data_IF_961188904852
#
_entry.id   IF_961188904852
#
_cell.length_a   1.000
_cell.length_b   1.000
_cell.length_c   1.000
_cell.angle_alpha   90.00
_cell.angle_beta   90.00
_cell.angle_gamma   90.00
#
_symmetry.space_group_name_H-M   'P 1'
#
loop_
_entity.id
_entity.type
_entity.pdbx_description
1 polymer ?
#
# COMPACT_ATOMS: atom_id res chain seq x y z
N UNK A 1 67.81 2.35 16.73
CA UNK A 1 66.28 2.46 17.56
C UNK A 1 65.36 3.13 16.61
N UNK A 2 65.43 3.19 14.88
CA UNK A 2 64.82 4.40 13.88
C UNK A 2 64.10 3.77 13.40
N UNK A 3 64.32 1.99 12.97
CA UNK A 3 63.59 0.90 11.74
C UNK A 3 62.17 0.69 12.32
N UNK A 4 61.88 0.50 13.92
CA UNK A 4 60.99 0.25 13.62
C UNK A 4 59.15 0.81 14.13
N UNK A 5 59.53 2.12 13.84
CA UNK A 5 58.51 3.22 13.66
C UNK A 5 58.47 3.51 12.31
N UNK A 6 59.12 3.40 10.80
CA UNK A 6 58.46 3.49 9.94
C UNK A 6 57.64 2.25 9.41
N UNK A 7 58.03 1.14 9.59
CA UNK A 7 57.19 0.03 9.54
C UNK A 7 55.64 -0.15 10.24
N UNK A 8 55.25 0.65 11.07
CA UNK A 8 53.84 0.82 11.87
C UNK A 8 53.56 2.00 11.40
N UNK A 9 54.20 2.90 10.96
CA UNK A 9 53.78 4.27 10.18
C UNK A 9 53.15 4.04 8.42
N UNK A 10 54.01 3.12 8.14
CA UNK A 10 53.44 2.79 6.69
C UNK A 10 52.42 1.56 7.03
N UNK A 11 52.11 0.84 7.95
CA UNK A 11 50.62 -0.29 7.96
C UNK A 11 49.87 1.01 8.72
N UNK A 12 49.43 1.78 9.54
CA UNK A 12 48.62 2.73 9.45
C UNK A 12 48.07 3.64 8.11
N UNK A 13 49.11 3.87 7.36
CA UNK A 13 48.75 4.46 6.24
C UNK A 13 47.89 3.62 5.40
N UNK A 14 48.49 2.16 5.22
CA UNK A 14 47.91 1.34 4.07
C UNK A 14 46.78 0.87 4.94
N UNK A 15 46.41 0.90 5.96
CA UNK A 15 45.12 1.09 6.76
C UNK A 15 44.11 1.64 6.53
N UNK A 16 44.28 2.46 6.78
CA UNK A 16 43.86 4.57 6.04
C UNK A 16 43.17 4.19 4.86
N UNK A 17 44.34 4.37 3.82
CA UNK A 17 44.20 4.35 2.40
C UNK A 17 43.04 3.32 1.98
N UNK A 18 43.40 2.15 2.89
CA UNK A 18 42.29 0.75 2.27
C UNK A 18 41.09 1.38 2.90
N UNK A 19 40.77 1.67 4.07
CA UNK A 19 39.68 2.55 4.76
C UNK A 19 38.87 3.42 3.66
N UNK A 20 40.42 4.42 3.18
CA UNK A 20 39.58 5.28 2.22
C UNK A 20 38.86 4.63 0.95
N UNK A 21 39.92 3.54 0.27
CA UNK A 21 39.09 2.88 -0.99
C UNK A 21 38.11 1.87 -0.83
N UNK A 22 37.89 1.40 0.44
CA UNK A 22 36.65 0.79 0.74
C UNK A 22 35.06 1.84 0.42
N UNK A 23 35.81 2.78 1.35
CA UNK A 23 34.80 3.83 1.44
C UNK A 23 34.42 4.46 0.21
N UNK A 24 35.39 4.16 -0.69
CA UNK A 24 35.28 4.79 -2.37
C UNK A 24 34.14 3.73 -3.12
N UNK A 25 35.10 2.53 -3.01
CA UNK A 25 33.87 1.31 -3.51
C UNK A 25 32.70 1.10 -3.28
N UNK A 26 32.31 1.65 -2.20
CA UNK A 26 30.63 1.88 -1.46
C UNK A 26 30.25 2.78 -2.03
N UNK A 27 30.61 3.70 -2.76
CA UNK A 27 30.08 4.90 -3.45
C UNK A 27 29.43 4.60 -4.71
N UNK A 28 29.48 4.04 -5.62
CA UNK A 28 29.42 3.36 -7.09
C UNK A 28 28.32 2.81 -7.20
N UNK A 29 27.24 2.57 -7.12
CA UNK A 29 26.41 2.25 -7.55
C UNK A 29 24.89 2.61 -6.74
N UNK A 30 25.16 4.09 -6.44
CA UNK A 30 23.73 4.62 -5.63
C UNK A 30 22.37 4.37 -6.45
N UNK A 31 21.85 3.43 -5.00
CA UNK A 31 20.05 3.17 -6.01
C UNK A 31 19.20 4.58 -6.87
N UNK A 32 19.43 3.83 -7.76
CA UNK A 32 18.85 4.71 -9.28
C UNK A 32 17.57 5.57 -8.23
N UNK A 33 16.52 6.50 -8.90
CA UNK A 33 15.64 6.92 -8.89
C UNK A 33 14.87 5.97 -9.65
N UNK A 34 13.76 4.92 -9.35
CA UNK A 34 13.36 3.28 -10.29
C UNK A 34 12.00 3.81 -9.85
N UNK A 35 11.34 3.52 -10.65
CA UNK A 35 9.97 2.90 -10.55
C UNK A 35 10.15 1.40 -10.38
N UNK A 36 9.28 1.22 -9.52
CA UNK A 36 9.01 -0.42 -9.02
C UNK A 36 7.61 -0.54 -8.43
N UNK A 37 7.99 -1.89 -8.89
CA UNK A 37 6.37 -2.54 -8.22
C UNK A 37 6.88 -3.11 -7.01
N UNK A 38 6.14 -2.91 -5.44
CA UNK A 38 6.50 -3.22 -4.21
C UNK A 38 5.42 -4.48 -4.53
N UNK A 39 5.48 -5.69 -3.79
CA UNK A 39 4.61 -6.91 -2.96
C UNK A 39 5.55 -7.38 -2.28
N UNK A 40 5.25 -7.01 -0.82
CA UNK A 40 5.23 -8.22 0.53
C UNK A 40 4.05 -8.83 0.51
N UNK A 41 4.24 -10.17 0.16
CA UNK A 41 2.86 -10.84 -0.16
C UNK A 41 2.43 -10.77 -1.48
N UNK A 42 2.91 -10.79 -2.90
CA UNK A 42 2.88 -10.91 -4.39
C UNK A 42 1.76 -10.08 -4.99
N UNK A 43 0.97 -10.42 -5.90
CA UNK A 43 -0.43 -9.30 -6.53
C UNK A 43 -1.30 -9.72 -5.25
N UNK A 44 -1.54 -9.40 -3.76
CA UNK A 44 -2.23 -9.68 -3.14
C UNK A 44 -2.86 -8.18 -2.38
N UNK A 45 -3.97 -8.28 -1.76
CA UNK A 45 -4.76 -7.35 -1.67
C UNK A 45 -4.75 -6.94 -0.40
N UNK A 46 -4.03 -5.87 0.64
CA UNK A 46 -4.52 -5.59 1.96
C UNK A 46 -3.31 -5.73 2.80
N UNK A 47 -2.38 -6.00 2.88
CA UNK A 47 -1.18 -5.74 3.48
C UNK A 47 -0.43 -4.55 3.78
N UNK A 48 -0.69 -4.11 2.30
CA UNK A 48 -0.19 -2.79 2.62
C UNK A 48 -1.27 -1.64 2.55
N UNK A 49 -2.28 -1.96 2.61
CA UNK A 49 -3.62 -0.96 3.01
C UNK A 49 -3.43 -0.50 4.03
N UNK A 50 -2.82 0.93 4.10
CA UNK A 50 -2.60 1.65 5.25
C UNK A 50 -3.79 1.42 6.51
N UNK A 51 -4.91 1.72 6.37
CA UNK A 51 -5.71 1.39 7.23
C UNK A 51 -7.21 1.20 6.36
N UNK A 52 -8.16 0.62 6.76
CA UNK A 52 -9.84 0.85 6.85
C UNK A 52 -9.91 2.12 7.75
N UNK A 53 -11.06 2.67 6.77
CA UNK A 53 -12.06 4.08 7.62
C UNK A 53 -13.53 4.01 7.17
N UNK A 54 -13.90 4.53 8.32
CA UNK A 54 -15.21 4.86 8.00
C UNK A 54 -16.24 5.80 8.79
N UNK A 55 -17.05 6.15 7.80
CA UNK A 55 -17.53 7.62 8.95
C UNK A 55 -19.07 7.50 9.52
N UNK A 56 -19.17 5.97 9.31
CA UNK A 56 -20.33 5.58 10.36
C UNK A 56 -20.41 4.22 11.05
N UNK A 57 -20.58 3.54 11.99
CA UNK A 57 -20.35 2.59 13.12
C UNK A 57 -21.52 1.87 12.29
N UNK A 58 -22.52 2.28 11.02
CA UNK A 58 -23.12 0.66 10.05
C UNK A 58 -22.51 0.20 9.36
N UNK A 59 -21.03 0.61 8.92
CA UNK A 59 -20.23 0.20 8.04
C UNK A 59 -19.24 -1.44 8.95
N UNK A 60 -18.94 -2.06 8.31
CA UNK A 60 -17.51 -2.79 8.35
C UNK A 60 -16.64 -3.58 7.70
N UNK A 61 -15.79 -4.32 7.51
CA UNK A 61 -15.01 -4.76 6.84
C UNK A 61 -15.07 -6.00 6.77
N UNK A 62 -14.32 -6.87 5.72
CA UNK A 62 -14.35 -8.21 5.14
C UNK A 62 -13.13 -8.27 4.74
N UNK A 63 -11.86 -8.88 5.36
CA UNK A 63 -10.70 -9.08 4.54
C UNK A 63 -9.86 -10.67 4.45
N UNK A 64 -9.34 -10.61 3.46
CA UNK A 64 -8.88 -12.37 3.65
C UNK A 64 -7.67 -11.99 2.78
N UNK A 65 -6.49 -11.89 3.17
CA UNK A 65 -5.09 -11.88 2.69
C UNK A 65 -4.18 -12.07 2.41
N UNK A 66 -4.62 -13.80 3.26
CA UNK A 66 -3.45 -14.44 3.21
C UNK A 66 -3.89 -16.18 2.77
N UNK A 67 -3.49 -16.60 1.83
CA UNK A 67 -3.85 -17.99 1.61
C UNK A 67 -2.88 -18.90 1.87
N UNK A 68 -2.74 -20.04 2.25
CA UNK A 68 -2.34 -21.11 2.63
C UNK A 68 -1.44 -21.34 0.97
N UNK A 69 0.55 -21.87 1.82
CA UNK A 69 1.41 -22.11 1.00
C UNK A 69 1.50 -22.91 -0.31
N UNK A 70 0.13 -23.78 -0.35
CA UNK A 70 -0.48 -24.79 -1.62
C UNK A 70 -1.41 -24.56 -2.26
N UNK A 71 -2.03 -23.09 -1.92
CA UNK A 71 -3.27 -22.53 -3.01
C UNK A 71 -3.20 -21.93 -4.25
N UNK A 72 -3.90 -21.65 -4.83
CA UNK A 72 -4.10 -20.24 -5.57
C UNK A 72 -3.66 -19.14 -5.09
N UNK A 73 -2.62 -17.97 -5.20
CA UNK A 73 -2.09 -16.99 -4.58
C UNK A 73 -3.10 -15.98 -4.25
N UNK A 74 -4.88 -16.36 -5.48
CA UNK A 74 -5.14 -15.21 -5.16
C UNK A 74 -6.73 -16.00 -5.19
N UNK A 75 -6.82 -17.14 -4.80
CA UNK A 75 -7.99 -18.02 -4.09
C UNK A 75 -8.63 -17.09 -3.15
N UNK A 76 -9.82 -16.94 -2.87
CA UNK A 76 -10.59 -16.06 -1.89
C UNK A 76 -10.19 -14.57 -1.74
N UNK A 77 -8.91 -14.51 -1.97
CA UNK A 77 -7.99 -12.66 -1.58
C UNK A 77 -9.20 -11.92 -1.48
N UNK A 78 -9.41 -10.88 -0.79
CA UNK A 78 -9.97 -9.60 -1.14
C UNK A 78 -10.00 -8.64 0.52
N UNK A 79 -10.14 -7.14 -0.05
CA UNK A 79 -10.58 -6.49 0.76
C UNK A 79 -12.21 -5.83 0.42
N UNK A 80 -12.67 -6.20 1.49
CA UNK A 80 -14.62 -5.65 1.40
C UNK A 80 -14.84 -4.88 2.24
N UNK A 81 -15.18 -3.33 1.74
CA UNK A 81 -16.34 -2.82 2.60
C UNK A 81 -17.79 -3.24 2.43
N UNK A 82 -18.18 -3.37 3.77
CA UNK A 82 -19.85 -3.60 3.39
C UNK A 82 -20.74 -3.04 4.75
N UNK A 83 -22.28 -3.04 4.59
CA UNK A 83 -22.67 -2.90 5.13
C UNK A 83 -23.06 -3.29 6.07
N UNK A 84 -23.18 -3.33 7.87
CA UNK A 84 -23.34 -4.38 8.66
C UNK A 84 -24.83 -5.10 8.79
N UNK A 85 -25.00 -6.29 8.98
CA UNK A 85 -26.04 -6.96 8.55
C UNK A 85 -27.41 -6.37 9.38
N UNK A 86 -27.03 -5.91 10.77
CA UNK A 86 -27.62 -5.49 11.69
C UNK A 86 -28.00 -3.73 11.22
N UNK A 87 -27.38 -3.35 10.50
CA UNK A 87 -28.14 -2.08 9.93
C UNK A 87 -29.55 -2.15 8.86
N UNK A 88 -30.37 -1.13 9.03
CA UNK A 88 -31.07 -1.29 7.68
C UNK A 88 -30.86 -0.36 7.12
N UNK A 89 -30.52 1.23 7.25
CA UNK A 89 -30.43 2.39 6.49
C UNK A 89 -28.88 2.66 7.05
N UNK A 90 -28.70 3.23 6.06
CA UNK A 90 -26.92 4.08 6.27
C UNK A 90 -27.57 5.74 5.80
N UNK A 91 -26.77 6.53 6.80
CA UNK A 91 -27.05 8.22 6.26
C UNK A 91 -25.91 8.18 5.09
N UNK A 92 -26.74 9.69 4.64
CA UNK A 92 -26.26 10.50 3.25
C UNK A 92 -24.90 10.71 3.78
N UNK A 93 -24.53 10.68 2.01
CA UNK A 93 -22.70 11.20 1.89
C UNK A 93 -21.83 10.26 3.29
N UNK A 94 -22.36 9.23 3.75
CA UNK A 94 -21.46 7.82 4.42
C UNK A 94 -20.49 7.33 3.94
N UNK A 95 -19.41 6.80 4.25
CA UNK A 95 -19.05 5.66 3.50
C UNK A 95 -17.78 4.98 4.48
N UNK A 96 -17.40 4.20 3.87
CA UNK A 96 -16.28 2.92 4.85
C UNK A 96 -15.05 2.89 3.28
N UNK A 97 -13.68 2.88 3.88
CA UNK A 97 -12.78 3.35 2.69
C UNK A 97 -11.85 1.90 3.05
N UNK A 98 -11.33 1.15 2.22
CA UNK A 98 -9.87 0.64 2.00
C UNK A 98 -8.99 1.80 1.65
N UNK A 99 -8.12 2.22 1.88
CA UNK A 99 -6.88 3.22 1.34
C UNK A 99 -5.65 2.54 1.12
N UNK A 100 -4.65 2.88 0.23
CA UNK A 100 -3.26 2.96 -0.29
C UNK A 100 -2.78 3.81 -0.13
N UNK A 101 -1.59 4.25 0.56
CA UNK A 101 -1.04 5.03 1.04
C UNK A 101 0.37 5.68 0.34
N UNK A 102 0.51 6.01 -0.90
CA UNK A 102 2.13 6.42 -1.35
C UNK A 102 3.39 6.85 0.25
N UNK A 103 4.56 5.79 0.14
CA UNK A 103 5.38 6.57 0.75
C UNK A 103 5.56 8.01 0.39
N UNK A 104 6.28 8.58 1.52
CA UNK A 104 6.56 9.96 1.52
C UNK A 104 7.62 10.15 0.90
N UNK A 105 7.32 11.27 0.27
CA UNK A 105 8.17 11.45 -0.70
C UNK A 105 8.16 11.36 -2.47
N UNK A 106 6.85 10.16 -2.35
CA UNK A 106 6.69 9.11 -3.81
C UNK A 106 5.76 9.80 -4.26
N UNK A 107 4.57 8.87 -5.37
CA UNK A 107 3.43 8.64 -5.95
C UNK A 107 3.00 7.52 -6.66
N UNK A 108 2.06 7.35 -6.52
CA UNK A 108 1.51 6.02 -7.52
C UNK A 108 1.25 6.76 -8.94
N UNK A 109 1.68 6.02 -9.63
CA UNK A 109 1.54 6.46 -10.80
C UNK A 109 0.81 5.43 -11.64
N UNK A 110 0.10 4.54 -11.31
CA UNK A 110 -0.50 3.24 -12.12
C UNK A 110 -1.13 2.02 -10.81
N UNK A 111 -1.97 1.98 -10.83
CA UNK A 111 -3.12 0.81 -10.37
C UNK A 111 -4.13 -0.21 -11.49
N UNK A 112 -3.77 -1.52 -11.23
CA UNK A 112 -4.24 -2.19 -11.42
C UNK A 112 -5.27 -3.27 -10.74
N UNK A 113 -6.32 -4.40 -10.51
CA UNK A 113 -6.64 -5.19 -10.51
C UNK A 113 -8.15 -5.48 -10.71
N UNK A 114 -8.86 -5.95 -10.16
CA UNK A 114 -10.05 -6.66 -9.72
C UNK A 114 -11.23 -6.11 -8.93
N UNK A 115 -12.14 -5.81 -9.46
CA UNK A 115 -13.14 -5.00 -8.33
C UNK A 115 -14.53 -5.84 -8.48
N UNK A 116 -15.52 -6.26 -7.53
CA UNK A 116 -16.99 -6.42 -7.61
C UNK A 116 -18.06 -5.75 -6.34
N UNK A 117 -19.04 -5.63 -6.47
CA UNK A 117 -20.10 -5.27 -5.92
C UNK A 117 -21.55 -5.49 -5.46
N UNK A 118 -21.89 -5.70 -4.67
CA UNK A 118 -23.49 -5.94 -4.15
C UNK A 118 -23.92 -4.34 -3.77
N UNK A 119 -25.24 -3.94 -4.75
CA UNK A 119 -25.26 -2.52 -4.02
C UNK A 119 -26.98 -2.49 -4.22
N UNK A 120 -27.31 -1.56 -3.40
CA UNK A 120 -28.76 -1.26 -3.40
C UNK A 120 -28.91 0.40 -3.60
N UNK A 121 -29.80 0.79 -3.55
CA UNK A 121 -30.35 1.91 -4.44
C UNK A 121 -29.92 3.02 -3.46
N UNK A 122 -28.99 3.86 -3.84
CA UNK A 122 -28.59 4.73 -3.06
C UNK A 122 -26.53 4.61 -2.71
N UNK A 123 -26.46 3.65 -2.65
CA UNK A 123 -25.02 3.00 -2.60
C UNK A 123 -23.91 3.17 -3.51
N UNK A 124 -23.08 3.47 -3.75
CA UNK A 124 -21.99 3.59 -5.02
C UNK A 124 -20.70 2.60 -4.65
N UNK A 125 -20.46 2.09 -5.22
CA UNK A 125 -18.44 1.63 -5.46
C UNK A 125 -17.49 3.07 -5.92
N UNK A 126 -16.94 3.48 -5.51
CA UNK A 126 -16.34 4.08 -6.16
C UNK A 126 -14.58 4.14 -5.67
N UNK A 127 -13.85 3.85 -7.02
CA UNK A 127 -12.77 3.40 -7.32
C UNK A 127 -11.46 4.80 -7.47
N UNK A 128 -10.72 5.18 -6.30
CA UNK A 128 -10.07 6.76 -7.29
C UNK A 128 -8.94 6.85 -6.35
N UNK A 129 -8.57 8.28 -6.56
CA UNK A 129 -6.98 8.51 -6.37
C UNK A 129 -7.14 9.58 -5.70
N UNK A 130 -6.62 10.12 -5.00
CA UNK A 130 -6.53 11.30 -4.27
C UNK A 130 -4.59 12.00 -4.74
N UNK A 131 -5.01 13.15 -4.75
CA UNK A 131 -3.93 14.22 -5.20
C UNK A 131 -2.98 15.00 -4.07
N UNK A 132 -1.51 14.76 -4.54
CA UNK A 132 -1.24 16.01 -3.44
C UNK A 132 -2.04 16.75 -2.98
N UNK A 133 -2.29 16.72 -1.41
CA UNK A 133 -2.81 17.93 -0.41
C UNK A 133 -4.23 17.82 -0.74
N UNK A 134 -4.89 16.93 -2.36
CA UNK A 134 -6.03 17.17 -2.31
C UNK A 134 -6.98 15.92 -1.75
N UNK A 135 -8.23 16.25 -2.48
CA UNK A 135 -9.68 15.35 -1.58
C UNK A 135 -9.93 14.03 -2.52
N UNK A 136 -9.83 13.06 -2.63
CA UNK A 136 -10.44 11.79 -3.43
C UNK A 136 -11.09 12.52 -4.28
N UNK A 137 -10.54 12.06 -5.77
CA UNK A 137 -11.28 12.02 -6.67
C UNK A 137 -11.34 10.79 -7.53
N UNK A 138 -12.90 10.00 -7.93
CA UNK A 138 -12.81 8.84 -8.26
C UNK A 138 -12.97 9.36 -10.00
N UNK A 139 -12.24 7.60 -10.29
CA UNK A 139 -12.01 7.70 -11.16
C UNK A 139 -13.38 6.17 -12.24
N UNK A 140 -13.81 6.14 -11.10
CA UNK A 140 -15.14 4.44 -11.21
C UNK A 140 -15.89 5.35 -10.60
N UNK A 141 -17.17 5.18 -10.27
CA UNK A 141 -18.38 5.52 -9.71
C UNK A 141 -19.55 4.42 -10.36
N UNK A 142 -19.65 3.20 -9.54
CA UNK A 142 -20.47 2.23 -9.86
C UNK A 142 -21.42 2.22 -9.21
N UNK A 143 -22.87 2.29 -9.28
CA UNK A 143 -24.03 2.43 -8.17
C UNK A 143 -25.00 1.22 -9.05
N UNK A 144 -24.47 -0.29 -9.74
CA UNK A 144 -24.99 -0.62 -10.32
C UNK A 144 -24.45 -2.25 -9.78
N UNK A 145 -25.39 -3.46 -9.01
CA UNK A 145 -24.83 -4.78 -8.68
C UNK A 145 -24.39 -5.27 -9.74
N UNK A 146 -22.67 -5.58 -9.62
CA UNK A 146 -22.34 -6.95 -10.32
C UNK A 146 -20.96 -8.10 -9.40
N UNK A 147 -21.72 -8.67 -9.21
CA UNK A 147 -21.05 -9.79 -8.33
C UNK A 147 -19.94 -10.42 -9.26
N UNK A 148 -19.90 -10.32 -10.70
CA UNK A 148 -18.26 -10.89 -11.63
C UNK A 148 -17.23 -9.91 -10.91
N UNK A 149 -15.86 -10.52 -10.98
CA UNK A 149 -14.78 -10.42 -10.79
C UNK A 149 -14.53 -8.97 -12.19
N UNK A 150 -14.27 -7.74 -12.19
CA UNK A 150 -14.07 -7.33 -13.36
C UNK A 150 -12.95 -6.52 -13.02
N UNK A 151 -11.37 -6.23 -14.17
CA UNK A 151 -10.53 -5.87 -14.26
C UNK A 151 -10.95 -4.29 -14.42
N UNK A 152 -9.89 -3.81 -13.82
CA UNK A 152 -9.59 -2.17 -14.02
C UNK A 152 -8.34 -1.76 -14.22
N UNK A 153 -8.00 -0.87 -14.70
CA UNK A 153 -6.47 -0.23 -14.78
C UNK A 153 -6.99 1.60 -14.72
N UNK A 154 -5.86 2.17 -14.30
CA UNK A 154 -5.52 3.29 -13.76
C UNK A 154 -4.53 4.15 -13.88
N UNK A 155 -3.90 4.84 -15.02
CA UNK A 155 -2.95 5.64 -14.75
C UNK A 155 -3.12 6.79 -13.55
N UNK A 156 -2.21 7.47 -13.44
CA UNK A 156 -2.39 9.10 -12.90
C UNK A 156 -1.07 9.96 -12.96
N UNK A 157 -1.48 10.75 -13.21
CA UNK A 157 -0.16 12.41 -13.69
C UNK A 157 -0.62 13.20 -13.34
N UNK A 158 0.16 13.91 -12.37
CA UNK A 158 1.56 13.39 -12.32
C UNK A 158 1.85 12.04 -11.55
N UNK A 159 1.26 12.25 -10.63
CA UNK A 159 1.24 10.85 -9.83
C UNK A 159 -0.44 11.04 -8.87
N UNK A 160 -0.24 9.93 -7.90
CA UNK A 160 -0.97 10.26 -6.94
C UNK A 160 -1.05 9.71 -5.56
N UNK A 161 -0.97 10.75 -4.26
CA UNK A 161 -0.59 10.02 -2.88
C UNK A 161 -1.16 9.13 -2.51
N UNK A 162 -2.55 8.48 -3.03
CA UNK A 162 -3.09 7.55 -1.83
C UNK A 162 -4.05 7.60 -3.35
N UNK A 163 -4.59 5.89 -2.93
CA UNK A 163 -5.61 5.25 -3.83
C UNK A 163 -6.57 4.67 -3.28
N UNK A 164 -7.67 5.16 -3.32
CA UNK A 164 -9.05 4.64 -2.32
C UNK A 164 -10.06 3.67 -3.14
N UNK A 165 -10.77 2.48 -2.73
CA UNK A 165 -11.44 1.90 -2.28
C UNK A 165 -12.64 2.40 -1.40
N UNK A 166 -13.97 2.63 -2.27
CA UNK A 166 -15.09 3.35 -1.31
C UNK A 166 -16.21 2.55 -1.63
N UNK A 167 -17.08 2.46 -0.23
CA UNK A 167 -18.02 1.79 -0.62
C UNK A 167 -19.36 3.31 -0.13
N UNK A 168 -19.81 3.78 -0.74
CA UNK A 168 -20.96 5.29 -0.20
C UNK A 168 -22.27 5.06 -0.04
N UNK A 169 -22.85 5.84 0.61
CA UNK A 169 -24.43 5.99 0.58
C UNK A 169 -24.37 7.31 0.32
N UNK A 170 -24.27 7.64 -1.19
CA UNK A 170 -24.81 8.49 -2.14
C UNK A 170 -25.43 9.98 -2.22
N UNK A 171 -26.27 9.51 -1.49
CA UNK A 171 -27.73 10.22 -0.86
C UNK A 171 -27.26 11.76 -0.50
N UNK A 172 -27.97 12.91 -1.11
CA UNK A 172 -27.40 14.20 -0.03
C UNK A 172 -27.50 14.12 1.30
N UNK A 173 -27.06 15.04 1.75
CA UNK A 173 -26.96 14.54 3.62
C UNK A 173 -27.86 14.01 4.42
N UNK A 174 -29.08 14.75 4.06
CA UNK A 174 -29.74 13.99 5.07
C UNK A 174 -30.70 12.91 4.61
N UNK A 175 -30.78 12.59 3.37
CA UNK A 175 -31.74 10.97 2.75
C UNK A 175 -30.82 9.94 3.27
N UNK A 176 -31.05 8.59 3.64
CA UNK A 176 -31.07 7.33 3.83
C UNK A 176 -30.76 6.48 2.45
N UNK A 177 -29.83 5.58 2.60
CA UNK A 177 -29.69 4.64 2.02
C UNK A 177 -30.07 3.10 2.52
N UNK A 178 -31.12 3.01 1.91
CA UNK A 178 -31.63 1.67 2.55
C UNK A 178 -30.69 0.28 2.23
N UNK A 179 -30.20 -0.43 3.51
CA UNK A 179 -29.14 -1.36 3.46
C UNK A 179 -30.09 -3.01 3.79
N UNK A 180 -31.08 -3.21 3.34
CA UNK A 180 -31.87 -3.99 3.87
C UNK A 180 -31.13 -5.47 2.48
N UNK A 181 -30.58 -6.17 3.55
CA UNK A 181 -29.42 -7.73 2.85
C UNK A 181 -28.39 -7.29 2.33
N UNK A 182 -27.76 -7.60 1.29
CA UNK A 182 -26.43 -7.56 1.27
C UNK A 182 -26.12 -6.30 0.42
N UNK A 183 -25.53 -5.25 1.06
CA UNK A 183 -24.11 -4.17 0.31
C UNK A 183 -22.93 -4.07 0.52
N UNK A 184 -22.09 -4.45 -0.52
CA UNK A 184 -20.65 -4.39 -0.04
C UNK A 184 -19.98 -3.97 -1.64
N UNK A 185 -18.68 -3.85 -1.58
CA UNK A 185 -17.56 -3.62 -2.15
C UNK A 185 -16.44 -3.82 -2.23
N UNK A 186 -16.06 -5.10 -3.06
CA UNK A 186 -14.56 -5.66 -2.89
C UNK A 186 -13.99 -5.39 -3.98
N UNK A 187 -12.76 -5.53 -3.50
CA UNK A 187 -11.41 -5.54 -4.24
C UNK A 187 -10.56 -6.74 -3.98
N UNK A 188 -9.89 -7.12 -5.27
CA UNK A 188 -8.59 -8.34 -5.11
C UNK A 188 -7.55 -8.13 -6.43
N UNK A 189 -6.27 -8.75 -6.16
CA UNK A 189 -5.63 -8.61 -7.27
C UNK A 189 -4.92 -7.35 -7.37
N UNK A 190 -5.12 -6.62 -6.40
CA UNK A 190 -4.71 -5.08 -6.62
C UNK A 190 -2.85 -4.40 -7.03
N UNK A 191 -2.36 -4.37 -8.09
CA UNK A 191 -1.17 -4.65 -8.17
C UNK A 191 -0.75 -3.03 -8.59
N UNK A 192 0.24 -1.70 -7.92
CA UNK A 192 0.60 -0.24 -7.37
C UNK A 192 1.42 -0.25 -7.87
N UNK A 193 1.78 0.47 -8.55
CA UNK A 193 3.16 0.75 -9.46
C UNK A 193 3.19 2.31 -8.73
N UNK A 194 4.52 2.47 -7.92
CA UNK A 194 4.93 3.77 -7.56
C UNK A 194 6.05 4.34 -8.22
N UNK A 195 5.98 5.71 -8.61
CA UNK A 195 7.15 6.45 -9.24
C UNK A 195 8.29 6.89 -7.68
N UNK A 196 9.05 6.23 -7.85
CA UNK A 196 10.05 6.66 -6.54
C UNK A 196 11.19 7.17 -7.45
N UNK A 197 10.90 8.94 -7.22
CA UNK A 197 12.33 9.52 -7.71
C UNK A 197 12.93 10.15 -6.91
N UNK A 198 12.91 9.80 -5.26
CA UNK A 198 13.55 9.66 -4.31
C UNK A 198 14.54 9.05 -3.96
N UNK A 199 16.26 9.07 -4.00
CA UNK A 199 17.20 8.37 -3.90
C UNK A 199 17.10 7.84 -2.29
N UNK A 200 16.81 6.49 -2.12
CA UNK A 200 17.04 5.76 -0.94
C UNK A 200 18.47 6.46 -0.07
N UNK A 201 18.05 7.09 1.03
CA UNK A 201 19.08 7.59 2.02
C UNK A 201 19.94 5.96 2.55
N UNK A 202 20.98 5.76 2.93
CA UNK A 202 21.55 4.50 3.49
C UNK A 202 21.25 5.02 4.66
N UNK A 203 20.34 4.11 5.78
CA UNK A 203 20.19 4.80 7.71
C UNK A 203 19.91 3.37 8.06
N UNK A 204 20.58 3.24 9.49
CA UNK A 204 20.19 1.99 10.29
C UNK A 204 19.29 2.40 10.91
N UNK A 205 17.87 1.40 10.46
CA UNK A 205 17.06 0.89 11.52
C UNK A 205 16.02 0.58 10.28
N UNK A 206 14.92 -0.43 11.36
CA UNK A 206 13.58 -0.88 10.44
C UNK A 206 13.28 -2.06 11.40
N UNK A 207 12.40 -2.03 11.49
CA UNK A 207 12.13 -3.93 11.64
C UNK A 207 11.20 -4.65 9.76
N UNK A 208 11.55 -5.88 9.99
CA UNK A 208 11.35 -6.71 8.90
C UNK A 208 9.83 -6.98 8.84
N UNK A 209 9.15 -6.97 10.44
CA UNK A 209 8.22 -6.80 10.64
C UNK A 209 7.04 -6.35 10.56
N UNK A 210 7.78 -4.89 10.03
CA UNK A 210 6.83 -3.51 10.17
C UNK A 210 5.98 -3.48 9.44
N UNK A 211 4.67 -3.40 9.25
CA UNK A 211 3.67 -2.87 8.67
C UNK A 211 4.07 -1.67 7.51
N UNK A 212 3.87 -2.05 6.04
CA UNK A 212 3.99 -0.62 5.23
C UNK A 212 5.44 -1.33 4.49
N UNK A 213 5.35 -0.38 3.44
CA UNK A 213 6.46 -0.11 2.28
C UNK A 213 7.97 -0.45 2.83
N UNK A 214 8.09 -1.69 2.61
CA UNK A 214 9.41 -1.60 2.90
C UNK A 214 10.75 -1.11 1.35
N UNK A 215 11.37 -0.17 2.29
CA UNK A 215 12.32 0.64 1.07
C UNK A 215 13.75 1.16 1.48
N UNK A 216 14.66 0.66 0.19
CA UNK A 216 15.99 0.61 0.35
C UNK A 216 16.93 -0.67 0.73
N UNK A 217 18.17 -0.47 1.37
CA UNK A 217 18.51 -1.72 1.94
C UNK A 217 18.21 -1.65 3.45
N UNK A 218 17.96 -2.72 4.04
CA UNK A 218 17.75 -2.88 5.47
C UNK A 218 18.31 -3.80 6.28
N UNK A 219 18.72 -3.54 7.15
CA UNK A 219 19.27 -4.59 8.47
C UNK A 219 18.36 -5.53 8.59
N UNK A 220 19.04 -6.71 8.80
CA UNK A 220 18.26 -7.59 9.42
C UNK A 220 19.30 -7.79 10.75
N UNK A 221 18.38 -7.73 11.89
CA UNK A 221 18.90 -8.05 13.58
C UNK A 221 17.86 -9.53 13.58
N UNK A 222 19.03 -10.20 13.97
CA UNK A 222 18.35 -11.44 14.22
C UNK A 222 18.69 -12.14 16.18
N UNK A 223 18.17 -11.55 16.92
CA UNK A 223 18.23 -12.26 18.38
C UNK A 223 18.09 -13.84 18.66
N UNK A 224 19.08 -14.54 19.19
CA UNK A 224 19.00 -15.58 19.77
C UNK A 224 17.82 -16.24 20.33
N UNK A 225 16.82 -14.88 20.55
CA UNK A 225 15.46 -15.51 21.55
C UNK A 225 15.05 -15.97 21.02
N UNK A 226 15.21 -17.99 20.73
CA UNK A 226 13.77 -18.80 20.96
C UNK A 226 13.14 -18.85 22.62
N UNK A 227 11.57 -18.10 22.54
CA UNK A 227 10.85 -18.17 23.81
C UNK A 227 9.13 -18.25 22.95
#
# INVERSE_FOLDING_TARGET
MAFRNRFTALAVILLSLSFLAISAVVATEGAAAARYVVAQCGWHVGQDAKWFDSSSDRFGKSSYCQTPESVDPFDGVHLISQVKSSSKAVGGTKFASWRWQAPAGTGIVNIHGQRWQYLRNGFQHRLGGVAPGGAFNPFLELDTSDGTKRDFWRGFSPYAQAFESRLVCYRSSDKNCEADGTVLAGVRSLTISIDDSVRPVAGAGGSLTGAGWLRGAQSLAFNDRDT
#
